data_IF_280148656911
#
_entry.id   IF_280148656911
#
_cell.length_a   1.000
_cell.length_b   1.000
_cell.length_c   1.000
_cell.angle_alpha   90.00
_cell.angle_beta   90.00
_cell.angle_gamma   90.00
#
_symmetry.space_group_name_H-M   'P 1'
#
loop_
_entity.id
_entity.type
_entity.pdbx_description
1 polymer ?
#
# COMPACT_ATOMS: atom_id res chain seq x y z
N UNK A 1 29.96 14.06 26.66
CA UNK A 1 29.56 15.00 25.88
C UNK A 1 29.59 14.22 24.36
N UNK A 2 29.49 12.63 24.36
CA UNK A 2 30.29 11.80 22.74
C UNK A 2 29.78 10.84 22.73
N UNK A 3 28.11 10.78 23.65
CA UNK A 3 27.46 9.39 23.85
C UNK A 3 25.67 9.25 23.25
N UNK A 4 25.37 10.38 23.23
CA UNK A 4 23.83 10.75 22.88
C UNK A 4 24.09 10.46 20.74
N UNK A 5 25.61 10.68 20.54
CA UNK A 5 25.01 10.55 18.66
C UNK A 5 25.12 9.28 18.28
N UNK A 6 25.24 8.18 19.02
CA UNK A 6 25.39 6.64 18.53
C UNK A 6 23.88 6.19 19.32
N UNK A 7 23.20 6.96 19.97
CA UNK A 7 21.90 6.31 20.41
C UNK A 7 20.74 6.70 19.33
N UNK A 8 21.07 7.36 17.66
CA UNK A 8 20.07 8.28 17.13
C UNK A 8 20.56 6.37 15.94
N UNK A 9 21.36 5.48 16.50
CA UNK A 9 21.33 4.66 15.68
C UNK A 9 20.10 3.82 14.71
N UNK A 10 19.11 4.21 14.06
CA UNK A 10 17.88 3.31 13.28
C UNK A 10 18.33 2.52 13.67
N UNK A 11 16.70 2.75 14.28
CA UNK A 11 15.66 1.42 14.89
C UNK A 11 15.44 0.71 14.19
N UNK A 12 15.84 -0.64 13.95
CA UNK A 12 15.73 -1.70 12.74
C UNK A 12 14.73 -2.09 13.53
N UNK A 13 13.62 -2.55 12.47
CA UNK A 13 12.35 -3.10 12.90
C UNK A 13 13.12 -5.10 13.17
N UNK A 14 13.15 -5.42 13.85
CA UNK A 14 13.45 -7.10 13.50
C UNK A 14 12.52 -8.02 13.03
N UNK A 15 13.51 -8.84 12.19
CA UNK A 15 13.20 -9.70 10.96
C UNK A 15 11.64 -10.26 11.79
N UNK A 16 11.62 -10.89 12.80
CA UNK A 16 10.38 -11.28 13.33
C UNK A 16 9.11 -10.63 13.75
N UNK A 17 9.20 -9.21 14.68
CA UNK A 17 8.35 -8.28 14.09
C UNK A 17 7.77 -7.75 13.09
N UNK A 18 8.86 -7.63 12.01
CA UNK A 18 8.58 -7.36 10.35
C UNK A 18 7.62 -8.70 10.03
N UNK A 19 8.04 -9.91 10.16
CA UNK A 19 7.42 -10.94 9.78
C UNK A 19 5.65 -11.21 10.97
N UNK A 20 5.55 -10.58 12.00
CA UNK A 20 3.87 -10.73 12.15
C UNK A 20 3.37 -9.67 11.87
N UNK A 21 3.61 -8.33 11.68
CA UNK A 21 3.11 -7.36 11.32
C UNK A 21 2.50 -7.67 10.18
N UNK A 22 3.02 -8.29 9.24
CA UNK A 22 2.91 -8.95 7.68
C UNK A 22 1.67 -9.99 8.21
N UNK A 23 1.66 -10.30 8.86
CA UNK A 23 0.74 -11.51 9.07
C UNK A 23 -1.01 -10.64 9.70
N UNK A 24 -0.26 -9.93 10.74
CA UNK A 24 -1.55 -8.98 10.62
C UNK A 24 -2.23 -8.41 9.91
N UNK A 25 -1.38 -7.58 9.06
CA UNK A 25 -2.22 -6.68 8.01
C UNK A 25 -2.70 -7.52 6.46
N UNK A 26 -2.08 -8.49 6.31
CA UNK A 26 -2.41 -10.11 5.37
C UNK A 26 -4.10 -9.96 5.29
N UNK A 27 -4.75 -10.53 6.30
CA UNK A 27 -6.29 -10.26 6.01
C UNK A 27 -7.21 -8.95 6.01
N UNK A 28 -6.14 -7.60 6.62
CA UNK A 28 -6.87 -6.59 6.60
C UNK A 28 -6.74 -6.12 4.98
N UNK A 29 -5.92 -6.42 3.96
CA UNK A 29 -5.91 -5.85 2.63
C UNK A 29 -6.50 -7.14 1.63
N UNK A 30 -6.14 -8.35 2.05
CA UNK A 30 -7.32 -9.37 1.34
C UNK A 30 -8.60 -8.63 1.58
N UNK A 31 -9.37 -8.50 2.91
CA UNK A 31 -10.66 -8.39 3.01
C UNK A 31 -10.92 -6.90 2.30
N UNK A 32 -10.19 -5.73 2.37
CA UNK A 32 -10.27 -4.81 1.28
C UNK A 32 -10.19 -4.61 -0.29
N UNK A 33 -9.62 -5.76 -0.56
CA UNK A 33 -9.19 -5.99 -1.81
C UNK A 33 -10.15 -6.83 -2.85
N UNK A 34 -10.70 -8.17 -1.65
CA UNK A 34 -12.06 -7.97 -2.06
C UNK A 34 -13.49 -7.01 -2.06
N UNK A 35 -13.79 -6.27 -1.50
CA UNK A 35 -14.47 -5.12 -0.63
C UNK A 35 -14.35 -4.31 -2.23
N UNK A 36 -13.55 -3.80 -2.27
CA UNK A 36 -13.21 -2.73 -4.03
C UNK A 36 -13.47 -3.84 -4.85
N UNK A 37 -12.76 -5.19 -4.93
CA UNK A 37 -12.94 -5.59 -6.27
C UNK A 37 -14.28 -6.34 -6.40
N UNK A 38 -15.66 -6.09 -5.41
CA UNK A 38 -16.57 -6.60 -5.79
C UNK A 38 -17.15 -5.07 -6.88
N UNK A 39 -16.42 -3.73 -6.74
CA UNK A 39 -17.12 -3.02 -7.77
C UNK A 39 -16.48 -3.39 -9.45
N UNK A 40 -14.88 -3.27 -9.22
CA UNK A 40 -14.26 -3.22 -10.06
C UNK A 40 -14.34 -4.60 -10.82
N UNK A 41 -14.33 -5.62 -10.53
CA UNK A 41 -14.54 -6.89 -10.91
C UNK A 41 -13.32 -7.05 -11.99
N UNK A 42 -11.75 -7.08 -11.26
CA UNK A 42 -11.09 -7.11 -12.37
C UNK A 42 -10.37 -8.45 -11.53
N UNK A 43 -9.60 -9.73 -11.84
CA UNK A 43 -8.87 -10.83 -12.23
C UNK A 43 -7.26 -10.01 -11.66
N UNK A 44 -6.63 -10.89 -10.63
CA UNK A 44 -5.27 -10.55 -10.10
C UNK A 44 -5.19 -12.04 -9.68
N UNK A 45 -3.43 -12.32 -10.11
CA UNK A 45 -2.92 -13.38 -9.63
C UNK A 45 -2.62 -13.53 -8.10
N UNK A 46 -1.32 -13.35 -7.61
CA UNK A 46 -1.15 -13.21 -5.89
C UNK A 46 -1.17 -12.19 -5.51
N UNK A 47 -1.25 -12.12 -4.09
CA UNK A 47 -1.18 -10.83 -3.29
C UNK A 47 -0.49 -11.32 -2.31
N UNK A 48 0.17 -10.47 -2.28
CA UNK A 48 2.03 -10.81 -1.16
C UNK A 48 2.29 -9.55 -0.23
N UNK A 49 2.51 -9.63 0.87
CA UNK A 49 2.96 -7.88 1.94
C UNK A 49 4.21 -8.49 2.10
N UNK A 50 4.98 -7.15 2.15
CA UNK A 50 6.25 -6.92 1.57
C UNK A 50 6.83 -5.72 2.80
N UNK A 51 7.86 -5.73 2.69
CA UNK A 51 8.76 -4.50 3.69
C UNK A 51 9.39 -3.95 2.93
N UNK A 52 9.49 -2.93 2.19
CA UNK A 52 9.91 -1.82 1.01
C UNK A 52 10.41 -0.48 2.02
N UNK A 53 11.51 -0.27 1.04
CA UNK A 53 11.50 1.42 1.38
C UNK A 53 10.97 2.12 1.03
N UNK A 54 10.81 2.32 -0.45
CA UNK A 54 10.28 3.51 -1.12
C UNK A 54 8.81 3.17 -1.64
N UNK A 55 8.23 2.08 -1.30
CA UNK A 55 6.59 2.13 -2.16
C UNK A 55 5.47 1.49 -1.02
N UNK A 56 4.09 2.05 -1.15
CA UNK A 56 3.23 1.50 -0.42
C UNK A 56 2.77 0.31 -1.34
N UNK A 57 2.91 0.39 -2.17
CA UNK A 57 2.32 -1.07 -3.15
C UNK A 57 3.19 -1.23 -4.43
N UNK A 58 2.70 -1.83 -5.04
CA UNK A 58 3.14 -2.35 -6.55
C UNK A 58 2.15 -3.64 -7.03
N UNK A 59 1.92 -3.27 -8.74
CA UNK A 59 1.26 -4.31 -9.94
C UNK A 59 2.05 -4.73 -10.59
N UNK A 60 2.19 -5.95 -10.55
CA UNK A 60 2.96 -6.46 -12.01
C UNK A 60 2.19 -6.69 -13.21
N UNK A 61 2.56 -6.57 -14.47
CA UNK A 61 2.08 -6.98 -15.90
C UNK A 61 1.38 -8.61 -15.90
N UNK A 62 1.51 -9.28 -14.71
CA UNK A 62 1.20 -10.12 -14.83
C UNK A 62 -0.28 -10.38 -13.98
N UNK A 63 -0.69 -9.30 -13.20
CA UNK A 63 -1.41 -9.40 -12.27
C UNK A 63 -0.95 -9.02 -11.23
N UNK A 64 0.40 -9.57 -10.26
CA UNK A 64 0.59 -9.73 -9.16
C UNK A 64 0.31 -8.40 -8.26
N UNK A 65 -0.21 -8.27 -6.89
CA UNK A 65 -0.58 -7.34 -5.98
C UNK A 65 0.62 -7.34 -4.88
N UNK A 66 1.39 -6.59 -4.77
CA UNK A 66 2.25 -6.56 -3.62
C UNK A 66 1.63 -5.30 -2.38
N UNK A 67 1.97 -5.11 -1.08
CA UNK A 67 1.60 -4.28 -0.77
C UNK A 67 2.62 -4.09 0.85
N UNK A 68 2.90 -2.98 1.07
CA UNK A 68 3.88 -2.97 1.97
C UNK A 68 3.42 -2.87 3.71
N UNK A 69 3.90 -3.47 4.24
CA UNK A 69 3.27 -3.81 5.91
C UNK A 69 3.67 -2.68 6.79
N UNK A 70 4.22 -1.66 6.22
CA UNK A 70 3.91 0.06 7.01
C UNK A 70 2.61 0.64 6.49
N UNK A 71 1.97 0.02 5.83
CA UNK A 71 0.36 0.09 5.82
C UNK A 71 -0.36 -0.53 7.14
N UNK A 72 0.00 -0.78 7.87
CA UNK A 72 -0.72 -1.31 9.38
C UNK A 72 -0.18 0.16 10.07
N UNK A 73 0.66 1.30 10.20
CA UNK A 73 0.75 2.57 10.63
C UNK A 73 0.07 3.88 9.98
N UNK A 74 -1.04 3.45 9.07
CA UNK A 74 -1.53 4.82 8.78
C UNK A 74 -3.37 4.37 8.84
N UNK A 75 -3.57 5.85 9.12
CA UNK A 75 -5.16 5.49 8.96
C UNK A 75 -5.75 4.97 7.52
N UNK A 76 -7.19 4.33 7.91
CA UNK A 76 -7.59 2.88 7.49
C UNK A 76 -8.29 3.73 5.74
N UNK A 77 -8.55 4.98 5.56
CA UNK A 77 -8.18 5.53 4.48
C UNK A 77 -6.94 5.51 3.36
N UNK A 78 -6.08 5.45 4.10
CA UNK A 78 -4.73 5.37 3.36
C UNK A 78 -4.49 4.34 2.38
N UNK A 79 -5.26 2.57 3.82
CA UNK A 79 -4.99 1.57 3.32
C UNK A 79 -5.93 1.48 2.01
N UNK A 80 -6.97 1.94 2.30
CA UNK A 80 -8.26 1.82 1.27
C UNK A 80 -7.59 2.30 0.03
N UNK A 81 -7.03 3.55 -0.28
CA UNK A 81 -6.41 4.10 -1.40
C UNK A 81 -5.39 3.66 -1.58
N UNK A 82 -4.56 2.71 -0.89
CA UNK A 82 -3.30 2.30 -2.16
C UNK A 82 -4.03 0.83 -2.45
N UNK A 83 -4.99 0.19 -1.80
CA UNK A 83 -5.43 -0.93 -2.11
C UNK A 83 -5.99 -1.14 -3.66
N UNK A 84 -6.99 -0.10 -4.13
CA UNK A 84 -7.79 0.82 -5.25
C UNK A 84 -6.81 1.19 -5.86
N UNK A 85 -5.78 1.78 -5.61
CA UNK A 85 -4.60 2.26 -6.57
C UNK A 85 -3.69 0.67 -7.21
N UNK A 86 -3.40 0.16 -6.42
CA UNK A 86 -3.14 -1.41 -7.10
C UNK A 86 -3.92 -1.74 -7.93
N UNK A 87 -5.30 -2.39 -7.54
CA UNK A 87 -6.39 -2.58 -8.17
C UNK A 87 -6.83 -1.98 -9.55
N UNK A 88 -6.80 -0.76 -9.59
CA UNK A 88 -6.61 0.04 -10.83
C UNK A 88 -5.54 -0.30 -11.85
N UNK A 89 -4.28 -0.44 -11.42
CA UNK A 89 -3.11 -1.36 -12.16
C UNK A 89 -3.86 -2.48 -13.09
N UNK A 90 -4.50 -2.95 -12.29
CA UNK A 90 -4.94 -4.40 -13.19
C UNK A 90 -5.53 -4.18 -14.60
N UNK A 91 -5.70 -2.72 -14.68
CA UNK A 91 -6.72 -2.68 -16.18
C UNK A 91 -6.00 -1.46 -16.63
N UNK A 92 -4.95 -0.14 -16.15
CA UNK A 92 -4.71 1.15 -16.34
C UNK A 92 -3.04 1.00 -15.67
N UNK A 93 -1.88 0.23 -16.75
CA UNK A 93 -0.97 0.24 -16.13
C UNK A 93 0.35 1.11 -15.67
N UNK A 94 -0.46 2.62 -16.04
CA UNK A 94 0.42 3.90 -15.97
C UNK A 94 -0.31 4.97 -15.52
N UNK A 95 -0.29 6.10 -14.76
CA UNK A 95 -1.08 6.87 -14.21
C UNK A 95 -1.77 7.90 -15.07
N UNK A 96 -2.31 7.47 -16.20
CA UNK A 96 -2.64 8.43 -16.94
C UNK A 96 -4.34 8.74 -16.65
N UNK A 97 -4.72 9.75 -17.00
CA UNK A 97 -6.07 10.35 -16.77
C UNK A 97 -6.75 9.48 -16.53
N UNK A 98 -7.08 8.38 -17.54
CA UNK A 98 -8.18 6.77 -17.25
C UNK A 98 -7.60 6.07 -16.16
N UNK A 99 -6.40 6.15 -15.47
CA UNK A 99 -6.30 5.47 -14.59
C UNK A 99 -6.84 6.49 -13.43
N UNK A 100 -6.56 7.28 -13.21
CA UNK A 100 -6.81 8.27 -12.35
C UNK A 100 -8.89 8.24 -11.83
N UNK A 101 -9.05 8.62 -13.34
CA UNK A 101 -10.41 8.23 -13.53
C UNK A 101 -10.82 7.02 -12.70
N UNK A 102 -10.35 6.13 -12.88
CA UNK A 102 -10.78 4.97 -12.41
C UNK A 102 -10.51 4.70 -10.79
N UNK A 103 -9.62 5.19 -10.44
CA UNK A 103 -9.56 5.46 -8.71
C UNK A 103 -10.54 6.08 -8.17
N UNK A 104 -11.05 7.24 -8.95
CA UNK A 104 -12.06 7.88 -8.00
C UNK A 104 -13.43 8.09 -8.29
N UNK A 105 -13.57 6.65 -8.99
CA UNK A 105 -14.99 5.68 -8.83
C UNK A 105 -15.04 5.50 -7.89
N UNK A 106 -14.27 5.06 -6.75
CA UNK A 106 -14.55 4.36 -5.48
C UNK A 106 -13.43 5.32 -4.35
N UNK A 107 -12.69 6.11 -4.78
CA UNK A 107 -11.84 7.45 -3.46
C UNK A 107 -11.79 8.03 -4.54
N UNK A 108 -12.90 9.06 -4.12
CA UNK A 108 -13.08 10.42 -4.85
C UNK A 108 -12.38 12.09 -4.77
N UNK A 109 -11.43 11.75 -3.02
CA UNK A 109 -10.56 12.33 -3.04
C UNK A 109 -9.45 11.95 -2.91
N UNK A 110 -8.82 10.79 -3.91
CA UNK A 110 -7.57 10.39 -4.22
C UNK A 110 -6.33 11.10 -3.82
N UNK A 111 -6.54 12.62 -4.47
CA UNK A 111 -5.49 13.61 -4.21
C UNK A 111 -4.93 13.63 -3.18
N UNK A 112 -6.15 14.19 -2.63
CA UNK A 112 -5.64 14.45 -0.98
C UNK A 112 -4.76 13.29 -0.50
N UNK A 113 -4.72 12.11 -0.16
CA UNK A 113 -4.55 10.88 0.52
C UNK A 113 -3.30 10.17 -0.16
N UNK A 114 -2.88 11.11 -1.62
CA UNK A 114 -1.73 10.75 -2.34
C UNK A 114 -0.87 11.53 -1.82
N UNK A 115 -1.11 13.04 -1.01
CA UNK A 115 -0.44 13.91 -0.52
C UNK A 115 0.14 14.05 0.49
N UNK A 116 -0.94 13.36 1.41
CA UNK A 116 -0.94 12.77 2.69
C UNK A 116 0.44 11.73 2.61
N UNK A 117 0.17 10.43 1.79
CA UNK A 117 1.04 9.74 1.92
C UNK A 117 2.57 9.65 1.45
N UNK A 118 2.47 10.68 0.40
CA UNK A 118 3.95 11.27 -0.12
C UNK A 118 4.65 11.90 1.33
N UNK A 119 3.79 12.61 1.97
CA UNK A 119 4.54 13.19 3.51
C UNK A 119 5.12 12.23 4.49
N UNK A 120 4.19 10.78 4.05
CA UNK A 120 4.60 10.16 5.52
C UNK A 120 5.66 9.36 5.02
N UNK A 121 5.77 8.83 3.66
CA UNK A 121 6.98 8.33 2.97
C UNK A 121 8.38 9.07 2.59
N UNK A 122 8.11 10.28 2.84
CA UNK A 122 9.60 11.22 2.52
C UNK A 122 10.22 10.93 4.33
#
# INVERSE_FOLDING_TARGET
MHQLSEYQKKITLDKQVINHVKKIIRPIILFKLEEFNRYYNFSYNRVSIRHQKSRWGSCSSDGNLNFNCKLLCVRDELINYVVVHELCHLKEMNHSKKFWALVAETIPHYKELRRELKNIGN
#
